data_IF_875254363628
#
_entry.id   IF_875254363628
#
_cell.length_a   1.000
_cell.length_b   1.000
_cell.length_c   1.000
_cell.angle_alpha   90.00
_cell.angle_beta   90.00
_cell.angle_gamma   90.00
#
_symmetry.space_group_name_H-M   'P 1'
#
loop_
_entity.id
_entity.type
_entity.pdbx_description
1 polymer ?
#
# COMPACT_ATOMS: atom_id res chain seq x y z
N UNK A 1 18.97 0.32 -24.87
CA UNK A 1 17.66 0.64 -24.89
C UNK A 1 16.81 1.59 -23.87
N UNK A 2 16.28 2.91 -24.04
CA UNK A 2 16.01 3.82 -23.16
C UNK A 2 14.31 3.45 -23.05
N UNK A 3 14.28 2.80 -22.06
CA UNK A 3 12.87 2.79 -21.55
C UNK A 3 12.26 3.86 -20.60
N UNK A 4 11.53 4.50 -21.61
CA UNK A 4 10.51 6.04 -20.61
C UNK A 4 9.59 5.36 -19.96
N UNK A 5 9.40 5.26 -18.88
CA UNK A 5 8.03 4.53 -17.72
C UNK A 5 7.52 6.04 -17.91
N UNK A 6 6.56 6.37 -18.25
CA UNK A 6 5.54 7.55 -17.59
C UNK A 6 5.86 7.85 -16.31
N UNK A 7 6.32 8.54 -15.58
CA UNK A 7 5.90 8.07 -13.92
C UNK A 7 4.14 9.06 -13.88
N UNK A 8 3.48 8.52 -13.73
CA UNK A 8 2.00 9.06 -13.46
C UNK A 8 2.39 9.41 -11.79
N UNK A 9 2.12 11.30 -11.93
CA UNK A 9 1.96 11.98 -11.00
C UNK A 9 1.27 11.63 -9.79
N UNK A 10 1.65 10.29 -9.05
CA UNK A 10 0.73 10.08 -7.73
C UNK A 10 1.13 10.70 -6.77
N UNK A 11 1.08 11.51 -5.62
CA UNK A 11 1.30 12.07 -4.40
C UNK A 11 2.81 11.16 -3.72
N UNK A 12 3.74 11.56 -4.01
CA UNK A 12 4.69 10.48 -3.77
C UNK A 12 4.54 10.42 -2.34
N UNK A 13 4.58 9.04 -1.82
CA UNK A 13 5.18 8.78 -0.45
C UNK A 13 6.96 9.01 -0.52
N UNK A 14 7.17 9.49 0.36
CA UNK A 14 8.91 9.43 0.71
C UNK A 14 9.65 9.04 0.13
N UNK A 15 9.56 7.57 -0.36
CA UNK A 15 10.22 6.73 -0.90
C UNK A 15 9.08 5.50 -1.73
N UNK A 16 8.54 5.79 -2.99
CA UNK A 16 7.81 5.28 -4.11
C UNK A 16 8.39 3.92 -4.51
N UNK A 17 9.81 3.80 -4.48
CA UNK A 17 10.44 2.71 -5.26
C UNK A 17 10.64 1.51 -3.99
N UNK A 18 10.67 1.97 -2.66
CA UNK A 18 10.35 0.83 -1.32
C UNK A 18 9.04 0.48 -1.83
N UNK A 19 7.99 1.39 -1.70
CA UNK A 19 6.67 0.27 -1.81
C UNK A 19 6.39 -0.33 -2.89
N UNK A 20 7.11 0.13 -4.02
CA UNK A 20 6.60 -0.91 -5.25
C UNK A 20 6.97 -1.93 -5.16
N UNK A 21 8.22 -1.87 -4.89
CA UNK A 21 9.34 -2.86 -4.54
C UNK A 21 8.56 -4.15 -3.08
N UNK A 22 8.39 -3.32 -2.37
CA UNK A 22 7.70 -4.28 -1.41
C UNK A 22 6.07 -4.62 -1.78
N UNK A 23 5.34 -3.79 -2.45
CA UNK A 23 4.28 -4.22 -2.86
C UNK A 23 4.76 -5.61 -3.98
N UNK A 24 5.60 -5.45 -5.32
CA UNK A 24 5.61 -6.72 -6.11
C UNK A 24 6.39 -7.33 -5.48
N UNK A 25 6.89 -7.79 -4.41
CA UNK A 25 7.06 -9.03 -3.42
C UNK A 25 5.93 -9.60 -2.98
N UNK A 26 5.25 -8.45 -2.07
CA UNK A 26 3.85 -8.97 -1.55
C UNK A 26 2.98 -9.87 -2.67
N UNK A 27 3.01 -9.58 -3.94
CA UNK A 27 1.87 -10.33 -5.06
C UNK A 27 2.70 -11.30 -5.44
N UNK A 28 4.19 -11.66 -5.33
CA UNK A 28 4.53 -12.71 -5.64
C UNK A 28 4.49 -13.85 -4.44
N UNK A 29 4.55 -13.15 -3.12
CA UNK A 29 3.75 -14.23 -2.36
C UNK A 29 2.41 -14.67 -1.62
N UNK A 30 1.88 -13.65 -2.15
CA UNK A 30 0.24 -13.71 -2.30
C UNK A 30 -0.15 -15.13 -3.19
N UNK A 31 0.87 -14.96 -4.77
CA UNK A 31 0.65 -16.02 -6.06
C UNK A 31 1.33 -17.26 -5.29
N UNK A 32 2.14 -17.68 -4.54
CA UNK A 32 2.51 -18.79 -3.70
C UNK A 32 1.62 -19.08 -2.95
N UNK A 33 0.19 -18.11 -2.19
CA UNK A 33 -0.80 -18.82 -1.54
C UNK A 33 0.23 -18.74 0.29
N UNK A 34 1.03 -18.19 0.48
CA UNK A 34 1.76 -17.81 1.54
C UNK A 34 1.08 -16.89 2.28
N UNK A 35 0.60 -17.41 3.32
CA UNK A 35 0.97 -16.10 4.80
C UNK A 35 1.60 -15.26 4.97
N UNK A 36 1.19 -13.79 4.78
CA UNK A 36 2.26 -12.84 4.81
C UNK A 36 1.68 -12.35 6.28
N UNK A 37 2.78 -12.59 7.09
CA UNK A 37 2.57 -11.81 8.13
C UNK A 37 3.23 -9.84 8.25
N UNK A 38 2.66 -9.06 9.39
CA UNK A 38 2.84 -7.71 9.23
C UNK A 38 4.35 -7.18 9.86
N UNK A 39 4.78 -8.39 10.46
CA UNK A 39 6.08 -8.62 10.82
C UNK A 39 7.14 -9.14 9.39
N UNK A 40 6.77 -9.84 8.78
CA UNK A 40 7.54 -10.42 7.72
C UNK A 40 7.23 -9.25 6.71
N UNK A 41 6.27 -8.23 6.24
CA UNK A 41 6.16 -6.90 5.56
C UNK A 41 7.40 -5.73 5.82
N UNK A 42 7.49 -5.92 7.54
CA UNK A 42 8.25 -4.52 8.12
C UNK A 42 9.57 -5.21 7.79
N UNK A 43 10.00 -6.73 8.20
CA UNK A 43 11.36 -6.50 7.35
C UNK A 43 11.54 -6.51 6.68
N UNK A 44 10.57 -6.68 5.66
CA UNK A 44 11.17 -7.21 4.19
C UNK A 44 11.52 -5.39 3.75
N UNK A 45 10.19 -4.32 4.17
CA UNK A 45 10.57 -2.79 4.31
C UNK A 45 11.95 -2.36 4.54
N UNK A 46 12.14 -3.13 5.65
CA UNK A 46 13.70 -2.82 6.13
C UNK A 46 14.61 -3.40 5.37
N UNK A 47 14.91 -4.36 4.91
CA UNK A 47 15.75 -4.91 4.40
C UNK A 47 15.75 -3.90 2.38
N UNK A 48 14.91 -3.48 1.89
CA UNK A 48 14.79 -2.72 0.85
C UNK A 48 15.02 -1.22 1.16
N UNK A 49 14.75 -1.05 2.55
CA UNK A 49 15.42 0.25 2.83
C UNK A 49 16.59 0.51 2.62
N UNK A 50 17.77 -0.76 3.52
CA UNK A 50 18.86 -0.71 3.44
C UNK A 50 19.26 -0.92 1.84
N UNK A 51 18.87 -1.60 1.45
CA UNK A 51 19.29 -1.58 -0.21
C UNK A 51 18.84 -0.24 -0.94
N UNK A 52 18.13 0.90 -0.49
CA UNK A 52 18.28 2.04 -1.09
C UNK A 52 18.61 3.03 -0.72
N UNK A 53 19.48 2.40 0.79
CA UNK A 53 20.23 3.57 1.60
C UNK A 53 19.54 4.50 2.26
N UNK A 54 18.45 4.01 2.90
CA UNK A 54 16.93 4.84 3.60
C UNK A 54 17.16 4.50 4.94
N UNK A 55 18.00 4.90 5.43
CA UNK A 55 18.16 5.13 6.99
C UNK A 55 17.69 6.32 7.92
N UNK A 56 17.22 7.07 7.55
CA UNK A 56 15.85 7.72 8.07
C UNK A 56 14.33 7.74 7.97
N UNK A 57 14.24 6.21 7.52
CA UNK A 57 13.09 6.12 7.35
C UNK A 57 11.93 4.83 9.10
N UNK A 58 11.17 5.51 9.65
CA UNK A 58 10.05 4.79 10.17
C UNK A 58 9.41 3.76 9.95
N UNK A 59 10.14 2.64 9.81
CA UNK A 59 9.06 1.24 9.86
C UNK A 59 8.41 1.41 11.01
N UNK A 60 7.38 1.93 10.89
CA UNK A 60 6.68 1.83 12.08
C UNK A 60 5.21 0.65 11.20
N UNK A 61 4.10 0.58 12.40
CA UNK A 61 2.93 -0.34 12.27
C UNK A 61 2.00 0.57 11.84
N UNK A 62 2.19 2.34 11.99
CA UNK A 62 1.30 3.16 11.44
C UNK A 62 1.52 3.32 9.90
N UNK A 63 3.22 3.84 9.50
CA UNK A 63 3.25 3.50 7.76
C UNK A 63 2.49 1.93 7.45
N UNK A 64 3.27 1.18 7.77
CA UNK A 64 2.61 -0.44 7.51
C UNK A 64 0.64 -0.55 7.23
N UNK A 65 0.09 0.29 7.93
CA UNK A 65 -0.92 0.10 7.87
C UNK A 65 -1.69 1.52 7.01
N UNK A 66 -0.73 2.43 6.43
CA UNK A 66 -0.82 3.58 5.45
C UNK A 66 -0.65 2.47 4.25
N UNK A 67 0.51 2.00 3.68
CA UNK A 67 0.93 1.37 2.72
C UNK A 67 -0.05 0.11 2.50
N UNK A 68 -0.90 -0.53 3.32
CA UNK A 68 -1.88 -1.55 3.12
C UNK A 68 -2.94 -0.96 2.30
N UNK A 69 -2.97 0.09 3.32
CA UNK A 69 -4.50 1.10 2.50
C UNK A 69 -4.30 1.50 1.25
N UNK A 70 -3.42 1.86 1.25
CA UNK A 70 -3.02 2.45 -0.46
C UNK A 70 -3.11 1.55 -1.33
N UNK A 71 -2.44 0.08 -1.03
CA UNK A 71 -2.35 -1.04 -2.16
C UNK A 71 -3.52 -2.05 -2.21
N UNK A 72 -4.41 -1.40 -1.37
CA UNK A 72 -5.62 -2.03 -0.90
C UNK A 72 -5.33 -4.07 -0.36
N UNK A 73 -4.40 -3.96 0.15
CA UNK A 73 -4.13 -5.05 1.29
C UNK A 73 -4.75 -5.40 2.22
N UNK A 74 -6.09 -5.90 2.25
CA UNK A 74 -6.74 -6.58 3.65
C UNK A 74 -6.64 -7.40 3.56
N UNK A 75 -6.24 -7.64 4.76
CA UNK A 75 -6.09 -9.29 5.53
C UNK A 75 -7.76 -9.52 5.10
N UNK A 76 -7.76 -9.95 4.80
CA UNK A 76 -9.48 -11.00 3.82
C UNK A 76 -10.15 -11.43 5.90
N UNK A 77 -9.96 -10.51 7.06
CA UNK A 77 -10.73 -10.55 7.56
C UNK A 77 -12.07 -10.82 7.11
N UNK A 78 -12.93 -12.43 7.28
CA UNK A 78 -14.14 -12.48 7.14
C UNK A 78 -15.14 -11.88 7.72
N UNK A 79 -14.73 -10.91 7.95
CA UNK A 79 -16.62 -9.80 8.51
C UNK A 79 -17.50 -9.57 7.71
N UNK A 80 -18.35 -10.22 7.66
CA UNK A 80 -19.17 -10.23 7.29
C UNK A 80 -19.66 -8.95 6.66
N UNK A 81 -21.24 -8.81 5.78
CA UNK A 81 -21.94 -7.62 6.42
C UNK A 81 -21.54 -6.41 5.66
N UNK A 82 -21.92 -5.90 4.52
CA UNK A 82 -21.92 -4.49 4.26
C UNK A 82 -22.20 -3.09 5.10
N UNK A 83 -21.51 -2.12 4.30
CA UNK A 83 -21.82 -0.97 4.59
C UNK A 83 -20.76 -0.39 3.51
N UNK A 84 -21.26 0.47 2.73
CA UNK A 84 -22.08 1.69 2.48
C UNK A 84 -22.08 1.81 1.66
N UNK A 85 -22.95 1.95 0.97
CA UNK A 85 -24.17 3.16 -0.03
C UNK A 85 -24.82 3.81 0.83
N UNK A 86 -24.96 5.06 0.77
CA UNK A 86 -24.82 6.14 0.79
C UNK A 86 -24.65 7.25 -0.09
N UNK A 87 -25.73 7.31 -0.92
CA UNK A 87 -25.52 8.30 -1.94
C UNK A 87 -25.86 9.58 -1.18
N UNK A 88 -24.72 10.40 -1.27
CA UNK A 88 -24.68 11.79 -1.23
C UNK A 88 -26.22 12.66 -1.69
N UNK A 89 -26.84 13.12 -0.79
CA UNK A 89 -28.01 14.34 -0.51
C UNK A 89 -26.80 15.03 -0.44
N UNK A 90 -27.12 15.77 -2.22
CA UNK A 90 -26.85 17.28 -1.98
C UNK A 90 -28.45 17.65 -2.52
N UNK A 91 -28.74 18.83 -1.68
CA UNK A 91 -29.82 20.00 -1.96
C UNK A 91 -29.71 21.09 -3.49
N UNK A 92 -30.49 21.15 -4.04
CA UNK A 92 -31.07 22.40 -4.46
C UNK A 92 -32.25 22.65 -4.23
N UNK A 93 -32.03 23.31 -3.62
CA UNK A 93 -33.82 24.54 -3.95
C UNK A 93 -33.45 25.47 -5.14
N UNK A 94 -34.54 26.27 -4.95
CA UNK A 94 -35.07 27.34 -6.13
C UNK A 94 -35.87 26.82 -7.75
N UNK A 95 -36.32 27.44 -7.76
CA UNK A 95 -37.64 28.50 -7.75
C UNK A 95 -38.88 27.64 -7.62
#
# INVERSE_FOLDING_TARGET
>A
MKQNIRFFRIRESQHPELEDALYLWFIDKRALKLPINDEMLLEKAKQYGTMLSITNFNYSDGWLAKFKKRHNIFQKTLHGESASVNQIEVSKGRS
#
